data_IF_010035381590
#
_entry.id   IF_010035381590
#
_cell.length_a   1.000
_cell.length_b   1.000
_cell.length_c   1.000
_cell.angle_alpha   90.00
_cell.angle_beta   90.00
_cell.angle_gamma   90.00
#
_symmetry.space_group_name_H-M   'P 1'
#
loop_
_entity.id
_entity.type
_entity.pdbx_description
1 polymer ?
#
# COMPACT_ATOMS: atom_id res chain seq x y z
N UNK A 1 7.50 29.48 0.40
CA UNK A 1 7.34 29.33 1.66
C UNK A 1 7.31 27.56 1.55
N UNK A 2 8.06 27.08 2.38
CA UNK A 2 7.29 25.54 2.10
C UNK A 2 6.37 25.05 3.77
N UNK A 3 5.17 24.92 3.34
CA UNK A 3 3.98 24.59 4.21
C UNK A 3 4.52 23.81 5.18
N UNK A 4 4.67 24.31 6.84
CA UNK A 4 5.12 23.93 7.79
C UNK A 4 4.38 22.24 8.03
N UNK A 5 3.10 21.83 7.95
CA UNK A 5 2.59 20.63 8.02
C UNK A 5 3.28 19.70 7.31
N UNK A 6 4.05 19.74 5.97
CA UNK A 6 4.51 18.50 5.58
C UNK A 6 5.42 17.53 6.26
N UNK A 7 4.25 16.83 7.45
CA UNK A 7 4.79 15.30 7.57
C UNK A 7 4.65 14.62 7.16
N UNK A 8 5.74 14.30 6.82
CA UNK A 8 5.70 13.50 5.68
C UNK A 8 6.52 12.40 6.68
N UNK A 9 5.51 10.87 6.78
CA UNK A 9 5.05 9.87 7.10
C UNK A 9 6.61 8.87 7.27
N UNK A 10 7.84 9.00 6.79
CA UNK A 10 8.51 8.22 6.88
C UNK A 10 8.55 7.47 5.61
N UNK A 11 7.44 6.92 4.88
CA UNK A 11 7.25 6.42 3.77
C UNK A 11 7.87 6.75 2.40
N UNK A 12 8.86 5.93 2.01
CA UNK A 12 9.22 5.60 0.67
C UNK A 12 8.11 5.77 -0.25
N UNK A 13 8.11 6.66 -1.39
CA UNK A 13 7.53 6.68 -2.43
C UNK A 13 7.88 6.26 -3.74
N UNK A 14 8.89 5.17 -3.45
CA UNK A 14 9.54 3.91 -4.88
C UNK A 14 8.27 3.20 -4.82
N UNK A 15 7.51 3.33 -3.84
CA UNK A 15 6.51 2.22 -4.41
C UNK A 15 5.31 2.15 -4.44
N UNK A 16 5.21 3.76 -4.55
CA UNK A 16 4.05 4.51 -4.56
C UNK A 16 3.69 4.80 -6.21
N UNK A 17 1.84 4.83 -6.24
CA UNK A 17 1.79 4.68 -7.79
C UNK A 17 0.43 5.51 -7.97
N UNK A 18 0.42 6.41 -8.05
CA UNK A 18 -1.12 7.65 -7.88
C UNK A 18 -0.93 8.01 -9.62
N UNK A 19 -2.08 8.92 -9.79
CA UNK A 19 -2.63 9.55 -11.40
C UNK A 19 -3.07 10.99 -10.04
N UNK A 20 -2.83 11.13 -8.95
CA UNK A 20 -3.38 12.12 -7.86
C UNK A 20 -2.32 13.04 -7.77
N UNK A 21 -2.03 14.22 -7.90
CA UNK A 21 -1.16 14.70 -7.72
C UNK A 21 -1.92 16.84 -6.92
N UNK A 22 -1.45 16.81 -6.28
CA UNK A 22 -2.19 18.65 -5.79
C UNK A 22 -0.47 19.20 -5.67
N UNK A 23 -1.21 20.62 -6.07
CA UNK A 23 -0.66 21.64 -6.46
C UNK A 23 -0.93 22.82 -5.38
N UNK A 24 -1.72 22.71 -4.26
CA UNK A 24 -2.26 23.79 -3.63
C UNK A 24 -2.54 22.83 -2.25
N UNK A 25 -3.45 23.21 -1.51
CA UNK A 25 -4.47 22.78 -0.18
C UNK A 25 -5.71 22.16 -0.76
N UNK A 26 -5.48 21.01 -0.74
CA UNK A 26 -6.87 20.50 -1.36
C UNK A 26 -7.85 20.11 0.01
N UNK A 27 -8.89 21.56 0.21
CA UNK A 27 -9.69 21.13 1.35
C UNK A 27 -11.36 20.43 0.76
N UNK A 28 -11.99 19.45 1.58
CA UNK A 28 -12.60 19.17 1.33
C UNK A 28 -12.68 17.27 0.49
N UNK A 29 -11.53 17.41 -0.52
CA UNK A 29 -11.14 16.13 -0.66
C UNK A 29 -11.58 14.68 0.39
N UNK A 30 -12.36 13.38 0.20
CA UNK A 30 -12.18 12.77 0.93
C UNK A 30 -11.88 11.64 0.30
N UNK A 31 -11.81 10.69 1.23
CA UNK A 31 -11.01 8.71 0.15
C UNK A 31 -11.26 8.08 1.75
N UNK A 32 -11.17 6.76 0.75
CA UNK A 32 -11.45 5.52 1.17
C UNK A 32 -9.74 4.08 0.91
N UNK A 33 -9.61 3.58 2.27
CA UNK A 33 -8.30 2.96 2.31
C UNK A 33 -9.16 1.96 1.99
N UNK A 34 -8.31 0.59 1.01
CA UNK A 34 -8.38 -0.37 1.35
C UNK A 34 -7.18 -1.06 1.21
N UNK A 35 -7.29 -2.20 2.13
CA UNK A 35 -5.86 -3.04 2.24
C UNK A 35 -6.12 -4.65 1.59
N UNK A 36 -4.97 -4.90 1.01
CA UNK A 36 -5.04 -6.28 0.95
C UNK A 36 -3.54 -7.25 1.38
N UNK A 37 -3.62 -8.33 1.36
CA UNK A 37 -2.31 -9.22 1.72
C UNK A 37 -1.46 -8.71 3.27
N UNK A 38 -2.49 -9.47 4.56
CA UNK A 38 -2.35 -9.72 5.55
C UNK A 38 -1.58 -11.04 5.63
N UNK A 39 -1.78 -12.35 4.76
CA UNK A 39 -1.30 -13.48 4.35
C UNK A 39 -1.03 -14.22 3.17
N UNK A 40 -0.99 -13.75 1.85
CA UNK A 40 -1.73 -13.69 0.99
C UNK A 40 -0.80 -14.97 0.48
N UNK A 41 -0.88 -16.38 0.28
CA UNK A 41 0.02 -17.29 0.20
C UNK A 41 1.35 -16.80 -1.02
N UNK A 42 2.46 -17.68 -0.95
CA UNK A 42 3.47 -17.07 -1.68
C UNK A 42 3.25 -17.68 -3.36
N UNK A 43 2.65 -16.51 -4.11
CA UNK A 43 2.48 -17.35 -5.44
C UNK A 43 1.19 -16.78 -6.45
N UNK A 44 0.20 -15.80 -6.01
CA UNK A 44 -1.02 -14.92 -6.56
C UNK A 44 -0.05 -14.37 -7.72
N UNK A 45 -0.48 -14.83 -9.02
CA UNK A 45 -0.24 -14.19 -10.39
C UNK A 45 -0.12 -12.83 -10.43
N UNK A 46 0.40 -11.81 -10.87
CA UNK A 46 0.74 -10.12 -10.75
C UNK A 46 -0.73 -10.01 -11.67
N UNK A 47 -1.32 -10.36 -12.18
CA UNK A 47 -2.53 -10.09 -13.01
C UNK A 47 -3.83 -10.38 -12.22
N UNK A 48 -3.80 -11.62 -11.16
CA UNK A 48 -5.00 -12.02 -9.89
C UNK A 48 -4.74 -10.79 -9.21
N UNK A 49 -3.72 -9.71 -9.25
CA UNK A 49 -4.01 -9.25 -7.56
C UNK A 49 -4.83 -7.92 -7.51
N UNK A 50 -6.11 -8.07 -6.43
CA UNK A 50 -7.56 -6.99 -6.74
C UNK A 50 -6.67 -5.42 -6.41
N UNK A 51 -5.31 -5.19 -5.85
CA UNK A 51 -5.35 -3.88 -5.78
C UNK A 51 -4.60 -3.59 -6.87
N UNK A 52 -4.30 -3.94 -7.69
CA UNK A 52 -3.47 -3.96 -9.39
C UNK A 52 -4.93 -3.43 -10.30
N UNK A 53 -5.22 -4.83 -10.10
CA UNK A 53 -6.34 -4.62 -11.03
C UNK A 53 -7.44 -3.54 -10.65
N UNK A 54 -7.93 -3.39 -10.02
CA UNK A 54 -9.12 -2.08 -9.13
C UNK A 54 -8.07 -1.06 -9.81
N UNK A 55 -6.59 -0.66 -9.03
CA UNK A 55 -6.10 0.44 -9.56
C UNK A 55 -6.45 0.82 -11.15
N UNK A 56 -6.02 -0.16 -11.94
CA UNK A 56 -6.03 0.10 -13.51
C UNK A 56 -7.63 0.00 -13.93
N UNK A 57 -8.66 -0.23 -13.36
CA UNK A 57 -10.01 -0.08 -13.49
C UNK A 57 -10.25 1.32 -13.22
N UNK A 58 -9.76 2.05 -11.65
CA UNK A 58 -9.84 3.50 -11.08
C UNK A 58 -9.41 4.12 -12.41
N UNK A 59 -7.96 4.26 -13.25
CA UNK A 59 -7.67 4.84 -14.47
C UNK A 59 -8.51 4.93 -15.37
N UNK A 60 -8.84 3.99 -15.44
CA UNK A 60 -10.18 3.78 -16.94
C UNK A 60 -11.26 4.87 -16.66
N UNK A 61 -11.70 4.56 -14.88
CA UNK A 61 -12.75 5.25 -15.06
C UNK A 61 -12.39 6.73 -14.53
N UNK A 62 -11.69 7.56 -14.88
CA UNK A 62 -10.83 8.74 -14.20
C UNK A 62 -11.39 8.87 -13.06
N UNK A 63 -11.15 7.79 -11.85
CA UNK A 63 -10.98 7.94 -10.34
C UNK A 63 -9.58 8.43 -10.05
N UNK A 64 -9.73 9.13 -8.94
CA UNK A 64 -8.43 9.42 -8.28
C UNK A 64 -8.12 8.64 -7.60
N UNK A 65 -6.36 7.62 -7.74
CA UNK A 65 -6.18 6.53 -6.63
C UNK A 65 -4.90 6.73 -6.77
N UNK A 66 -4.69 6.35 -5.82
CA UNK A 66 -2.94 5.58 -4.87
C UNK A 66 -3.17 4.72 -4.50
N UNK A 67 -1.90 3.49 -5.09
CA UNK A 67 -1.63 2.08 -4.50
C UNK A 67 -0.52 2.39 -3.76
N UNK A 68 -0.10 1.37 -2.99
CA UNK A 68 1.43 1.43 -2.62
C UNK A 68 1.76 -0.11 -1.90
N UNK A 69 2.29 -0.48 -2.28
CA UNK A 69 3.53 -1.33 -1.04
C UNK A 69 3.14 -1.02 0.17
N UNK A 70 3.32 -2.37 1.38
CA UNK A 70 3.06 -1.37 2.97
C UNK A 70 4.12 -2.87 3.21
N UNK A 71 5.51 -2.58 4.30
CA UNK A 71 5.86 -3.06 4.84
C UNK A 71 5.19 -3.79 5.56
N UNK A 72 5.30 -5.27 5.53
CA UNK A 72 3.94 -6.75 6.51
C UNK A 72 4.90 -6.27 7.97
N UNK A 73 4.07 -5.75 9.19
CA UNK A 73 4.87 -5.83 10.19
C UNK A 73 5.54 -6.91 10.78
N UNK A 74 7.00 -6.25 10.86
CA UNK A 74 7.81 -7.19 11.62
C UNK A 74 7.22 -8.31 12.44
N UNK A 75 7.15 -9.79 11.99
CA UNK A 75 6.73 -10.57 13.20
C UNK A 75 7.35 -10.51 14.55
N UNK A 76 6.88 -10.48 15.34
CA UNK A 76 7.55 -10.79 16.50
C UNK A 76 7.96 -11.32 16.71
N UNK A 77 9.39 -12.06 16.62
CA UNK A 77 10.10 -13.47 16.65
C UNK A 77 10.01 -13.51 18.20
N UNK A 78 9.29 -14.75 18.41
CA UNK A 78 9.27 -15.16 19.94
C UNK A 78 11.38 -15.66 19.84
N UNK A 79 11.57 -15.47 21.04
CA UNK A 79 13.16 -15.63 21.07
C UNK A 79 13.84 -17.24 20.46
N UNK A 80 13.44 -17.63 19.41
CA UNK A 80 14.14 -18.83 18.70
C UNK A 80 15.41 -18.61 18.22
N UNK A 81 16.05 -18.99 18.68
CA UNK A 81 17.40 -19.01 18.29
C UNK A 81 18.09 -19.58 17.02
N UNK A 82 17.79 -18.64 16.09
CA UNK A 82 18.24 -19.06 14.36
C UNK A 82 19.59 -19.06 14.42
N UNK A 83 19.80 -20.49 13.81
CA UNK A 83 21.32 -20.69 13.98
C UNK A 83 22.20 -19.90 12.81
N UNK A 84 21.35 -19.31 12.15
CA UNK A 84 22.30 -18.14 11.99
C UNK A 84 23.04 -16.91 12.66
N UNK A 85 22.40 -16.54 13.81
CA UNK A 85 22.71 -16.07 14.91
C UNK A 85 24.33 -16.46 15.83
N UNK A 86 24.05 -17.94 15.38
CA UNK A 86 25.29 -18.49 16.83
C UNK A 86 26.55 -18.50 15.36
N UNK A 87 26.56 -18.08 14.37
CA UNK A 87 27.42 -17.94 12.96
C UNK A 87 28.06 -17.11 12.96
N UNK A 88 27.05 -15.89 13.77
CA UNK A 88 28.22 -14.31 13.80
C UNK A 88 27.39 -13.44 12.62
N UNK A 89 26.82 -14.03 11.57
CA UNK A 89 26.87 -14.23 10.11
C UNK A 89 25.26 -12.64 10.49
N UNK A 90 25.83 -11.91 11.45
CA UNK A 90 24.43 -11.13 11.08
C UNK A 90 23.96 -10.57 10.08
N UNK A 91 22.82 -11.22 9.59
CA UNK A 91 21.86 -9.82 8.42
C UNK A 91 21.48 -8.73 8.88
N UNK A 92 21.87 -7.72 8.28
CA UNK A 92 21.53 -6.86 8.81
C UNK A 92 20.04 -6.57 8.54
N UNK A 93 19.47 -5.97 9.40
CA UNK A 93 17.95 -6.07 9.72
C UNK A 93 18.28 -5.29 8.51
N UNK A 94 16.70 -5.38 7.58
CA UNK A 94 16.30 -4.96 6.18
C UNK A 94 15.48 -3.65 6.84
N UNK A 95 15.93 -2.33 6.42
CA UNK A 95 15.58 -1.02 6.48
C UNK A 95 14.25 -0.88 6.55
N UNK A 96 13.42 -0.40 8.00
CA UNK A 96 12.49 -0.73 8.42
C UNK A 96 11.44 -0.02 7.56
N UNK A 97 12.02 0.83 6.74
CA UNK A 97 11.21 1.51 5.56
C UNK A 97 10.97 1.34 4.25
N UNK A 98 11.76 0.47 4.01
CA UNK A 98 11.47 0.00 2.64
C UNK A 98 10.43 -1.32 2.52
N UNK A 99 9.27 -1.33 2.28
CA UNK A 99 8.41 -3.10 1.91
C UNK A 99 9.45 -3.66 1.13
N UNK A 100 9.89 -5.03 1.51
CA UNK A 100 10.11 -5.80 1.09
C UNK A 100 9.62 -6.37 -0.14
N UNK A 101 11.11 -5.88 -1.59
CA UNK A 101 10.20 -6.13 -3.14
C UNK A 101 9.38 -7.31 -2.96
N UNK A 102 9.02 -7.94 -2.30
CA UNK A 102 8.46 -9.32 -2.61
C UNK A 102 7.02 -9.25 -2.95
N UNK A 103 7.00 -9.71 -4.07
CA UNK A 103 4.99 -9.25 -4.21
C UNK A 103 4.41 -9.90 -3.18
N UNK A 104 4.52 -10.73 -2.17
CA UNK A 104 3.58 -10.82 -0.96
C UNK A 104 3.48 -10.09 0.18
N UNK A 105 4.02 -8.99 -0.12
CA UNK A 105 4.13 -7.45 0.86
C UNK A 105 2.67 -7.51 0.73
N UNK A 106 2.11 -6.41 1.83
CA UNK A 106 0.45 -6.15 1.38
C UNK A 106 0.55 -5.00 1.01
N UNK A 107 -0.52 -5.01 0.72
CA UNK A 107 -0.79 -3.94 -0.36
C UNK A 107 -2.03 -2.62 -0.12
N UNK A 108 -2.25 -1.43 -0.54
CA UNK A 108 -2.67 -0.08 -0.23
C UNK A 108 -3.14 0.00 -1.42
N UNK A 109 -4.55 0.43 -1.35
CA UNK A 109 -5.39 1.36 -2.89
C UNK A 109 -5.91 2.49 -1.69
N UNK A 110 -5.77 3.69 -2.07
CA UNK A 110 -6.88 4.66 -1.88
C UNK A 110 -7.81 5.43 -2.51
N UNK A 111 -8.75 5.57 -2.30
CA UNK A 111 -9.83 6.48 -3.44
C UNK A 111 -9.80 7.61 -3.28
N UNK A 112 -9.92 8.51 -4.06
CA UNK A 112 -10.36 10.11 -3.86
C UNK A 112 -11.43 10.67 -4.41
N UNK A 113 -12.15 11.75 -3.81
CA UNK A 113 -13.49 12.22 -4.59
C UNK A 113 -13.92 13.54 -3.70
N UNK A 114 -14.40 14.31 -4.49
CA UNK A 114 -15.37 15.36 -3.82
C UNK A 114 -16.69 14.87 -3.85
N UNK A 115 -17.47 15.63 -2.41
CA UNK A 115 -19.13 15.21 -2.80
C UNK A 115 -19.70 14.00 -2.30
N UNK A 116 -20.33 13.62 -2.79
CA UNK A 116 -21.07 11.86 -2.36
C UNK A 116 -20.10 11.31 -2.54
N UNK A 117 -20.37 9.76 -1.84
CA UNK A 117 -19.37 8.28 -2.12
C UNK A 117 -20.40 7.98 -3.51
N UNK A 118 -18.54 7.69 -4.19
CA UNK A 118 -18.71 7.15 -5.77
C UNK A 118 -19.15 5.56 -5.49
N UNK A 119 -19.87 5.03 -6.14
CA UNK A 119 -20.12 3.53 -6.09
C UNK A 119 -18.65 2.85 -6.44
N UNK A 120 -17.96 2.44 -5.56
CA UNK A 120 -17.11 1.78 -6.11
C UNK A 120 -16.98 0.15 -6.49
N UNK A 121 -18.27 -0.07 -6.43
CA UNK A 121 -18.58 -1.67 -7.04
C UNK A 121 -18.03 -1.92 -8.25
N UNK A 122 -18.11 -0.93 -9.26
CA UNK A 122 -18.17 -1.11 -10.58
C UNK A 122 -16.16 -0.78 -10.93
N UNK A 123 -15.42 -0.31 -9.84
CA UNK A 123 -13.89 -0.43 -9.92
C UNK A 123 -13.27 -1.12 -9.33
N UNK A 124 -13.39 -1.86 -8.22
CA UNK A 124 -12.88 -1.83 -6.98
C UNK A 124 -13.45 -3.44 -7.09
N UNK A 125 -12.14 -4.72 -6.85
CA UNK A 125 -12.32 -5.20 -7.08
C UNK A 125 -13.16 -6.12 -5.37
N UNK A 126 -13.99 -6.80 -5.37
CA UNK A 126 -14.88 -7.55 -4.07
C UNK A 126 -14.52 -7.93 -3.10
N UNK A 127 -13.31 -8.41 -3.29
CA UNK A 127 -12.34 -8.74 -2.05
C UNK A 127 -11.74 -7.90 -1.27
N UNK A 128 -11.58 -6.53 -1.75
CA UNK A 128 -11.57 -5.65 -1.12
C UNK A 128 -12.24 -5.01 -0.75
N UNK A 129 -13.58 -5.13 -1.16
CA UNK A 129 -15.02 -4.26 0.06
C UNK A 129 -15.27 -5.29 1.12
N UNK A 130 -15.04 -6.65 1.14
CA UNK A 130 -15.69 -6.78 2.38
C UNK A 130 -14.57 -7.08 3.14
N UNK A 131 -12.97 -6.86 2.92
CA UNK A 131 -12.08 -6.55 4.31
C UNK A 131 -12.94 -5.36 5.30
#
# INVERSE_FOLDING_TARGET
MTNPNNQTNGASLEDCHTNFFALTDLCGIKWRKLVWGEWAEVGSEVLEDPVLWSYVRCLAADVLCVWRRVAAPAPSRPNDGSFFDQLGLAVPPAPANHPPLALSTAKELWIFWYGEEPDLSSYVAPDLLGS
#
